data_IF_974203062020
#
_entry.id   IF_974203062020
#
_cell.length_a   1.000
_cell.length_b   1.000
_cell.length_c   1.000
_cell.angle_alpha   90.00
_cell.angle_beta   90.00
_cell.angle_gamma   90.00
#
_symmetry.space_group_name_H-M   'P 1'
#
loop_
_entity.id
_entity.type
_entity.pdbx_description
1 polymer ?
#
# COMPACT_ATOMS: atom_id res chain seq x y z
N UNK A 1 -38.90 23.02 -5.28
CA UNK A 1 -39.98 22.71 -3.67
C UNK A 1 -40.34 20.82 -3.28
N UNK A 2 -40.38 20.18 -4.73
CA UNK A 2 -41.03 19.37 -4.53
C UNK A 2 -39.72 17.96 -3.82
N UNK A 3 -38.70 18.21 -4.50
CA UNK A 3 -37.39 17.77 -4.15
C UNK A 3 -37.48 17.58 -3.12
N UNK A 4 -37.28 18.76 -2.41
CA UNK A 4 -36.69 18.83 -0.72
C UNK A 4 -37.63 18.02 0.21
N UNK A 5 -39.35 17.98 -0.22
CA UNK A 5 -40.19 17.27 0.49
C UNK A 5 -40.11 15.87 0.05
N UNK A 6 -39.67 15.98 -0.85
CA UNK A 6 -39.25 14.24 -0.88
C UNK A 6 -37.98 13.26 0.13
N UNK A 7 -37.32 14.17 0.18
CA UNK A 7 -36.07 13.98 0.71
C UNK A 7 -36.28 14.26 2.04
N UNK A 8 -37.00 15.04 2.67
CA UNK A 8 -37.52 15.75 4.17
C UNK A 8 -38.41 14.16 4.39
N UNK A 9 -39.43 13.39 3.70
CA UNK A 9 -40.04 12.42 3.94
C UNK A 9 -39.55 11.22 4.07
N UNK A 10 -37.79 10.53 3.27
CA UNK A 10 -37.57 9.63 3.04
C UNK A 10 -36.91 9.50 4.37
N UNK A 11 -36.18 11.35 5.07
CA UNK A 11 -35.03 11.25 6.21
C UNK A 11 -36.15 10.90 7.29
N UNK A 12 -37.28 11.47 7.26
CA UNK A 12 -38.15 11.68 8.73
C UNK A 12 -38.88 10.47 8.77
N UNK A 13 -39.71 9.93 7.49
CA UNK A 13 -40.59 8.81 8.10
C UNK A 13 -39.82 7.04 7.90
N UNK A 14 -38.95 7.33 7.12
CA UNK A 14 -38.26 6.22 6.66
C UNK A 14 -36.93 6.44 7.59
N UNK A 15 -36.29 6.95 8.16
CA UNK A 15 -34.93 6.68 8.72
C UNK A 15 -33.33 7.19 7.17
N UNK A 16 -34.39 7.43 6.33
CA UNK A 16 -32.97 7.84 5.02
C UNK A 16 -32.91 7.00 4.31
N UNK A 17 -33.76 5.46 4.31
CA UNK A 17 -34.34 4.82 3.18
C UNK A 17 -35.17 3.95 3.34
N UNK A 18 -35.42 3.98 2.29
CA UNK A 18 -36.83 2.88 1.54
C UNK A 18 -36.93 2.35 0.03
N UNK A 19 -37.30 0.92 0.01
CA UNK A 19 -37.48 0.70 -1.24
C UNK A 19 -38.60 1.27 -2.22
N UNK A 20 -38.10 1.91 -3.26
CA UNK A 20 -38.66 2.93 -4.10
C UNK A 20 -39.38 1.81 -5.56
N UNK A 21 -40.62 0.63 -5.32
CA UNK A 21 -41.34 0.06 -6.19
C UNK A 21 -41.92 0.69 -6.77
N UNK A 22 -42.80 0.16 -7.95
CA UNK A 22 -43.80 0.74 -8.48
C UNK A 22 -45.19 1.21 -7.67
N UNK A 23 -45.42 0.34 -7.27
CA UNK A 23 -46.53 1.23 -5.81
C UNK A 23 -46.04 2.49 -4.87
N UNK A 24 -44.93 2.20 -4.78
CA UNK A 24 -44.41 3.51 -3.58
C UNK A 24 -44.05 4.53 -5.16
N UNK A 25 -43.33 4.46 -5.66
CA UNK A 25 -43.26 5.38 -6.55
C UNK A 25 -44.80 6.38 -7.39
N UNK A 26 -45.98 5.53 -7.43
CA UNK A 26 -46.89 5.89 -7.85
C UNK A 26 -47.63 6.60 -6.58
N UNK A 27 -47.74 6.15 -5.48
CA UNK A 27 -48.12 7.34 -4.38
C UNK A 27 -47.28 8.62 -3.69
N UNK A 28 -46.11 8.50 -3.86
CA UNK A 28 -44.74 9.20 -4.25
C UNK A 28 -45.73 10.61 -5.33
N UNK A 29 -45.57 10.10 -6.85
CA UNK A 29 -46.02 11.22 -7.59
C UNK A 29 -47.22 11.77 -7.04
N UNK A 30 -48.25 11.22 -6.77
CA UNK A 30 -49.50 11.45 -5.89
C UNK A 30 -49.74 12.27 -4.66
N UNK A 31 -48.51 11.82 -4.02
CA UNK A 31 -48.82 12.67 -2.72
C UNK A 31 -47.89 14.19 -3.28
N UNK A 32 -46.80 14.24 -4.21
CA UNK A 32 -46.37 15.42 -4.60
C UNK A 32 -46.90 16.36 -5.75
N UNK A 33 -48.04 15.57 -6.38
CA UNK A 33 -48.16 16.00 -7.73
C UNK A 33 -46.76 16.22 -8.83
N UNK A 34 -46.22 15.22 -8.86
CA UNK A 34 -44.97 15.80 -9.54
C UNK A 34 -44.00 14.54 -10.20
N UNK A 35 -43.73 14.44 -11.05
CA UNK A 35 -42.86 12.96 -11.78
C UNK A 35 -41.26 13.63 -10.90
N UNK A 36 -40.78 12.75 -10.62
CA UNK A 36 -39.18 12.61 -10.35
C UNK A 36 -37.96 11.69 -10.94
N UNK A 37 -37.18 12.20 -10.37
CA UNK A 37 -35.98 11.11 -11.00
C UNK A 37 -35.25 10.30 -9.60
N UNK A 38 -35.72 9.08 -9.81
CA UNK A 38 -35.20 8.37 -8.88
C UNK A 38 -33.88 8.49 -8.45
N UNK A 39 -32.41 8.65 -9.67
CA UNK A 39 -31.38 8.86 -9.23
C UNK A 39 -30.84 10.28 -9.06
N UNK A 40 -31.70 10.81 -9.29
CA UNK A 40 -31.32 12.65 -8.54
C UNK A 40 -31.68 12.41 -6.76
N UNK A 41 -32.82 12.05 -6.91
CA UNK A 41 -33.12 12.01 -5.51
C UNK A 41 -32.31 11.08 -4.80
N UNK A 42 -31.47 9.93 -5.24
CA UNK A 42 -30.52 9.04 -4.61
C UNK A 42 -29.28 9.85 -4.43
N UNK A 43 -28.69 10.54 -5.53
CA UNK A 43 -27.64 11.81 -5.36
C UNK A 43 -27.66 12.65 -3.90
N UNK A 44 -29.20 13.06 -4.26
CA UNK A 44 -29.24 13.77 -2.97
C UNK A 44 -29.14 13.55 -1.50
N UNK A 45 -29.49 12.47 -1.27
CA UNK A 45 -29.82 11.59 -0.15
C UNK A 45 -28.31 10.71 0.00
N UNK A 46 -27.38 11.29 -1.05
CA UNK A 46 -26.00 10.77 -1.02
C UNK A 46 -26.18 9.07 -0.45
N UNK A 47 -27.09 8.32 -1.20
CA UNK A 47 -27.41 6.88 -1.19
C UNK A 47 -26.72 6.48 -1.49
N UNK A 48 -26.03 4.96 -0.93
CA UNK A 48 -24.79 4.33 -1.11
C UNK A 48 -25.07 3.50 -2.27
N UNK A 49 -25.08 3.67 -3.46
CA UNK A 49 -25.49 2.91 -4.81
C UNK A 49 -23.78 2.44 -5.46
N UNK A 50 -24.04 1.20 -5.65
CA UNK A 50 -22.63 0.65 -6.62
C UNK A 50 -21.71 1.72 -6.84
N UNK A 51 -22.02 2.19 -7.45
CA UNK A 51 -21.18 3.70 -8.28
C UNK A 51 -20.38 4.48 -7.22
N UNK A 52 -20.93 4.64 -6.18
CA UNK A 52 -20.79 5.85 -5.02
C UNK A 52 -19.44 4.90 -4.14
N UNK A 53 -19.96 3.67 -4.16
CA UNK A 53 -19.37 2.38 -3.14
C UNK A 53 -18.01 2.37 -3.57
N UNK A 54 -18.48 2.34 -5.41
CA UNK A 54 -17.06 1.71 -5.53
C UNK A 54 -15.17 2.49 -5.69
N UNK A 55 -15.77 3.60 -5.77
CA UNK A 55 -14.31 4.66 -5.52
C UNK A 55 -13.60 4.43 -4.35
N UNK A 56 -14.65 4.69 -2.89
CA UNK A 56 -13.85 3.91 -1.85
C UNK A 56 -13.39 3.08 -1.55
N UNK A 57 -13.46 1.65 -2.23
CA UNK A 57 -12.82 0.58 -2.19
C UNK A 57 -12.00 0.39 -2.84
N UNK A 58 -11.55 0.95 -4.49
CA UNK A 58 -10.56 1.41 -5.04
C UNK A 58 -9.61 2.32 -4.43
N UNK A 59 -9.99 3.15 -3.50
CA UNK A 59 -8.92 4.56 -2.45
C UNK A 59 -8.32 3.91 -1.40
N UNK A 60 -9.66 2.93 -0.88
CA UNK A 60 -8.76 1.74 0.25
C UNK A 60 -7.90 0.84 -0.14
N UNK A 61 -7.88 0.14 -1.19
CA UNK A 61 -6.85 -0.93 -1.66
C UNK A 61 -5.63 0.05 -2.23
N UNK A 62 -5.88 1.41 -3.03
CA UNK A 62 -4.48 2.14 -3.21
C UNK A 62 -3.74 2.33 -2.06
N UNK A 63 -4.66 2.99 -1.11
CA UNK A 63 -3.82 3.52 0.30
C UNK A 63 -2.76 2.21 0.99
N UNK A 64 -4.21 0.80 1.06
CA UNK A 64 -3.57 0.18 2.10
C UNK A 64 -3.80 -0.96 1.50
N UNK A 65 -2.65 -1.53 0.44
CA UNK A 65 -2.02 -2.44 -0.65
C UNK A 65 -2.24 -3.93 0.48
N UNK A 66 -2.10 -3.64 1.53
CA UNK A 66 -2.22 -5.07 2.07
C UNK A 66 -3.79 -5.83 2.05
N UNK A 67 -4.74 -5.11 2.15
CA UNK A 67 -6.23 -5.20 2.11
C UNK A 67 -6.41 -5.93 0.63
N UNK A 68 -6.40 -7.16 0.62
CA UNK A 68 -7.05 -7.56 -0.53
C UNK A 68 -8.30 -7.64 -0.86
N UNK A 69 -9.03 -7.80 -2.80
CA UNK A 69 -10.40 -7.71 -2.75
C UNK A 69 -11.46 -8.31 -2.21
N UNK A 70 -10.48 -9.59 -1.80
CA UNK A 70 -11.75 -10.25 -1.38
C UNK A 70 -11.73 -10.48 0.47
N UNK A 71 -10.54 -9.99 0.87
CA UNK A 71 -10.91 -9.60 2.18
C UNK A 71 -11.55 -8.18 2.59
N UNK A 72 -11.51 -7.37 2.08
CA UNK A 72 -12.01 -6.03 1.66
C UNK A 72 -13.55 -6.14 1.90
N UNK A 73 -13.59 -6.60 0.52
CA UNK A 73 -15.41 -7.02 0.26
C UNK A 73 -15.95 -7.73 1.48
N UNK A 74 -15.29 -8.86 1.97
CA UNK A 74 -15.48 -9.56 2.45
C UNK A 74 -15.72 -8.91 4.36
N UNK A 75 -15.35 -8.05 4.04
CA UNK A 75 -15.09 -7.24 5.89
C UNK A 75 -16.44 -7.94 6.25
N UNK A 76 -16.56 -8.21 7.74
CA UNK A 76 -17.58 -8.04 8.85
C UNK A 76 -17.54 -6.68 9.46
N UNK A 77 -18.35 -5.49 9.65
CA UNK A 77 -18.01 -4.87 10.18
C UNK A 77 -18.58 -5.09 11.82
N UNK A 78 -19.92 -6.06 11.68
CA UNK A 78 -20.33 -6.14 12.85
C UNK A 78 -20.44 -8.09 13.06
N UNK A 79 -20.11 -8.34 13.90
CA UNK A 79 -20.24 -9.86 14.87
C UNK A 79 -22.00 -9.99 14.61
N UNK A 80 -22.15 -11.23 14.65
CA UNK A 80 -23.63 -11.99 14.32
C UNK A 80 -24.78 -11.16 16.40
N UNK A 81 -23.83 -10.87 17.00
CA UNK A 81 -24.65 -10.06 18.05
C UNK A 81 -24.77 -9.13 17.96
N UNK A 82 -24.44 -8.18 16.83
CA UNK A 82 -24.41 -7.04 16.49
C UNK A 82 -23.27 -6.17 17.21
N UNK A 83 -22.28 -7.02 17.89
CA UNK A 83 -20.44 -6.21 18.51
C UNK A 83 -19.74 -5.23 17.35
N UNK A 84 -19.47 -4.37 17.03
CA UNK A 84 -18.56 -3.72 15.99
C UNK A 84 -17.15 -4.70 16.39
N UNK A 85 -16.70 -5.37 15.62
CA UNK A 85 -15.68 -6.39 15.39
C UNK A 85 -14.66 -6.29 13.97
N UNK A 86 -15.51 -5.40 12.69
CA UNK A 86 -14.87 -5.07 11.72
C UNK A 86 -13.89 -4.27 11.54
N UNK A 87 -14.30 -3.04 12.46
CA UNK A 87 -13.69 -1.93 12.50
C UNK A 87 -13.75 -1.20 14.27
N UNK A 88 -12.52 -1.56 14.95
CA UNK A 88 -12.40 -1.21 15.75
C UNK A 88 -10.95 -0.35 16.34
N UNK A 89 -10.64 0.39 17.20
CA UNK A 89 -9.69 1.54 17.87
C UNK A 89 -8.40 0.20 18.90
N UNK A 90 -7.55 0.80 18.85
CA UNK A 90 -6.51 -0.54 19.33
C UNK A 90 -5.21 0.62 20.09
N UNK A 91 -4.48 0.35 21.12
CA UNK A 91 -3.65 0.92 21.23
C UNK A 91 -2.47 1.77 20.19
N UNK A 92 -2.61 0.53 18.68
CA UNK A 92 -1.92 1.41 17.63
C UNK A 92 -2.50 1.92 16.90
N UNK A 93 -4.11 2.17 17.41
CA UNK A 93 -4.44 3.27 16.40
C UNK A 93 -5.95 2.27 15.89
N UNK A 94 -6.97 2.60 14.94
CA UNK A 94 -7.76 2.28 14.20
C UNK A 94 -7.44 1.43 13.04
N UNK A 95 -8.10 0.39 13.42
CA UNK A 95 -7.55 -0.63 12.33
C UNK A 95 -9.16 -1.74 11.75
N UNK A 96 -8.86 -1.85 10.64
CA UNK A 96 -10.26 -3.29 9.96
C UNK A 96 -9.03 -4.58 10.01
N UNK A 97 -10.33 -4.96 10.79
CA UNK A 97 -10.21 -6.64 10.67
C UNK A 97 -10.69 -7.42 9.69
N UNK A 98 -9.89 -7.66 8.90
CA UNK A 98 -10.62 -8.64 7.79
C UNK A 98 -10.04 -9.45 8.11
N UNK A 99 -10.58 -10.91 7.40
CA UNK A 99 -10.36 -12.48 7.37
C UNK A 99 -9.62 -12.72 5.85
N UNK A 100 -8.37 -13.98 6.45
CA UNK A 100 -7.49 -14.19 5.38
C UNK A 100 -8.32 -15.32 4.68
N UNK A 101 -9.29 -15.67 3.31
CA UNK A 101 -9.82 -16.76 2.98
C UNK A 101 -8.79 -17.90 2.69
N UNK A 102 -7.67 -17.50 2.38
CA UNK A 102 -6.97 -18.95 2.73
C UNK A 102 -6.03 -19.75 3.77
N UNK A 103 -6.02 -18.51 4.84
CA UNK A 103 -5.69 -19.47 5.81
C UNK A 103 -6.91 -19.26 7.26
N UNK A 104 -7.96 -18.97 7.02
CA UNK A 104 -9.02 -18.49 7.73
C UNK A 104 -8.72 -17.76 8.97
N UNK A 105 -7.08 -17.26 9.20
CA UNK A 105 -6.79 -16.02 10.22
C UNK A 105 -7.22 -14.56 10.40
N UNK A 106 -7.93 -13.87 11.22
CA UNK A 106 -7.55 -12.94 11.03
C UNK A 106 -6.71 -11.93 10.46
N UNK A 107 -6.88 -10.71 10.41
CA UNK A 107 -5.92 -9.49 9.73
C UNK A 107 -6.89 -8.27 10.37
N UNK A 108 -5.69 -7.67 11.13
CA UNK A 108 -5.37 -6.52 11.48
C UNK A 108 -5.01 -5.77 10.59
N UNK A 109 -5.29 -4.64 10.16
CA UNK A 109 -4.82 -3.57 8.93
C UNK A 109 -5.13 -1.98 9.71
N UNK A 110 -4.10 -1.45 10.31
CA UNK A 110 -3.62 -0.24 11.29
C UNK A 110 -4.02 0.88 10.06
N UNK A 111 -4.94 1.36 10.02
CA UNK A 111 -5.38 2.67 8.89
C UNK A 111 -4.62 4.39 8.98
N UNK A 112 -4.84 4.64 7.85
CA UNK A 112 -4.60 6.10 8.21
C UNK A 112 -5.54 7.11 8.75
N UNK A 113 -5.12 7.81 8.75
CA UNK A 113 -5.82 9.25 9.24
C UNK A 113 -7.26 9.36 8.15
N UNK A 114 -7.12 9.16 7.39
CA UNK A 114 -8.09 9.76 5.84
C UNK A 114 -8.54 8.73 5.96
N UNK A 115 -7.81 7.67 5.58
CA UNK A 115 -8.43 6.36 5.66
C UNK A 115 -9.66 5.87 6.79
N UNK A 116 -9.34 6.20 7.99
CA UNK A 116 -10.51 6.02 9.30
C UNK A 116 -11.61 7.18 8.80
N UNK A 117 -11.24 8.03 8.55
CA UNK A 117 -12.40 9.01 8.04
C UNK A 117 -13.32 8.55 6.54
N UNK A 118 -12.61 8.20 5.67
CA UNK A 118 -13.46 7.14 4.44
C UNK A 118 -13.67 6.29 5.18
N UNK A 119 -14.01 5.05 6.26
CA UNK A 119 -14.03 3.93 6.75
C UNK A 119 -15.70 4.31 7.06
N UNK A 120 -15.41 5.70 8.12
CA UNK A 120 -16.61 6.28 9.30
C UNK A 120 -17.79 7.12 8.34
N UNK A 121 -17.54 7.90 6.98
CA UNK A 121 -18.28 7.89 6.17
C UNK A 121 -19.18 7.09 5.82
N UNK A 122 -18.31 5.70 4.73
CA UNK A 122 -19.12 4.75 4.64
C UNK A 122 -19.66 3.90 5.55
N UNK A 123 -19.21 4.01 6.84
CA UNK A 123 -20.19 3.36 7.52
C UNK A 123 -21.42 4.23 7.82
N UNK A 124 -21.40 5.47 8.13
CA UNK A 124 -22.23 6.49 7.79
C UNK A 124 -23.85 6.57 6.90
N UNK A 125 -23.47 6.60 5.71
CA UNK A 125 -24.01 6.43 4.13
C UNK A 125 -24.23 4.96 4.41
N UNK A 126 -23.59 3.87 4.65
CA UNK A 126 -24.23 2.45 4.82
C UNK A 126 -25.54 2.28 5.75
N UNK A 127 -25.72 3.26 7.00
CA UNK A 127 -26.21 2.73 8.06
C UNK A 127 -27.78 3.03 7.75
N UNK A 128 -28.88 3.80 6.77
CA UNK A 128 -29.99 3.47 6.88
C UNK A 128 -30.36 2.66 6.03
N UNK A 129 -29.65 1.47 5.25
CA UNK A 129 -29.73 0.31 4.72
C UNK A 129 -29.34 -0.74 5.50
N UNK A 130 -28.52 -0.52 6.53
CA UNK A 130 -28.22 -1.67 7.86
C UNK A 130 -29.55 -2.14 8.25
N UNK A 131 -30.04 -0.82 8.52
CA UNK A 131 -31.62 -1.01 9.62
C UNK A 131 -32.41 -1.02 9.18
N UNK A 132 -32.74 -1.13 7.31
CA UNK A 132 -33.58 -1.47 6.95
C UNK A 132 -33.32 -3.02 6.88
N UNK A 133 -31.89 -3.79 6.30
CA UNK A 133 -31.60 -5.16 6.09
C UNK A 133 -31.77 -5.81 7.86
N UNK A 134 -31.62 -5.49 8.88
CA UNK A 134 -32.02 -5.59 10.31
C UNK A 134 -33.71 -5.65 10.50
N UNK A 135 -34.17 -5.15 10.09
CA UNK A 135 -36.24 -5.00 9.81
C UNK A 135 -36.48 -6.48 9.01
N UNK A 136 -35.29 -6.74 7.99
CA UNK A 136 -36.11 -7.88 7.04
C UNK A 136 -35.22 -9.20 7.88
N UNK A 137 -34.56 -8.96 8.88
CA UNK A 137 -33.94 -10.56 9.17
C UNK A 137 -32.77 -10.48 8.35
N UNK A 138 -32.15 -10.11 7.85
CA UNK A 138 -31.20 -10.33 6.51
C UNK A 138 -29.91 -9.93 7.18
N UNK A 139 -29.05 -10.68 7.27
CA UNK A 139 -27.29 -11.48 7.70
C UNK A 139 -26.66 -10.03 7.50
N UNK A 140 -27.26 -9.54 5.80
CA UNK A 140 -26.22 -8.95 5.12
C UNK A 140 -25.68 -7.33 5.75
N UNK A 141 -26.38 -6.85 7.18
CA UNK A 141 -26.62 -5.87 7.60
C UNK A 141 -24.84 -5.56 8.05
N UNK A 142 -24.35 -7.30 8.37
CA UNK A 142 -22.89 -7.03 9.41
C UNK A 142 -22.15 -5.86 8.22
N UNK A 143 -22.15 -6.71 6.85
CA UNK A 143 -21.30 -6.02 6.30
C UNK A 143 -20.41 -4.16 5.87
N UNK A 144 -19.43 -4.60 5.53
CA UNK A 144 -19.22 -3.32 5.78
C UNK A 144 -19.64 -2.26 4.21
N UNK A 145 -19.40 -3.38 3.03
CA UNK A 145 -19.94 -2.97 2.05
C UNK A 145 -21.22 -3.46 1.62
N UNK A 146 -22.07 -2.25 1.39
CA UNK A 146 -23.48 -2.28 1.17
C UNK A 146 -24.17 -1.19 0.28
N UNK A 147 -24.83 -2.01 -0.60
CA UNK A 147 -25.58 -0.71 -2.01
C UNK A 147 -26.84 -1.39 -1.68
N UNK A 148 -27.42 0.23 -2.11
CA UNK A 148 -29.13 0.00 -2.65
C UNK A 148 -29.31 -0.18 -4.01
N UNK A 149 -28.55 -0.90 -4.94
CA UNK A 149 -28.60 -0.81 -6.23
C UNK A 149 -27.69 -0.01 -6.88
N UNK A 150 -27.78 0.50 -8.40
CA UNK A 150 -27.41 1.09 -9.44
C UNK A 150 -28.20 2.44 -9.13
N UNK A 151 -29.43 2.60 -9.35
CA UNK A 151 -30.29 3.54 -9.44
C UNK A 151 -30.74 4.25 -7.73
N UNK A 152 -29.90 3.66 -6.58
CA UNK A 152 -31.06 4.23 -5.64
C UNK A 152 -32.37 3.15 -5.27
N UNK A 153 -32.28 3.17 -3.62
CA UNK A 153 -34.17 2.62 -3.64
C UNK A 153 -34.47 1.36 -4.19
N UNK A 154 -33.17 0.31 -4.65
CA UNK A 154 -33.63 -0.82 -4.61
C UNK A 154 -33.54 -2.05 -3.35
N UNK A 155 -33.83 -2.87 -3.52
CA UNK A 155 -33.55 -4.04 -2.29
C UNK A 155 -32.13 -3.90 -2.55
N UNK A 156 -31.34 -3.46 -0.71
CA UNK A 156 -29.87 -3.55 -0.77
C UNK A 156 -29.77 -4.98 -0.43
N UNK A 157 -28.22 -4.72 -0.58
CA UNK A 157 -27.49 -6.05 -0.99
C UNK A 157 -26.20 -5.85 -0.92
N UNK A 158 -25.53 -6.93 -0.22
CA UNK A 158 -23.82 -7.10 -0.09
C UNK A 158 -23.34 -6.67 -1.27
N UNK A 159 -22.32 -5.78 -1.05
CA UNK A 159 -21.53 -5.41 -2.65
C UNK A 159 -19.91 -6.53 -2.24
N UNK A 160 -20.70 -8.12 -2.81
CA UNK A 160 -19.53 -8.82 -2.44
C UNK A 160 -18.45 -9.47 -4.38
N UNK A 161 -18.93 -8.89 -5.38
CA UNK A 161 -18.50 -9.15 -6.59
C UNK A 161 -17.56 -8.40 -7.06
N UNK A 162 -16.16 -8.80 -7.62
CA UNK A 162 -15.45 -8.46 -7.50
C UNK A 162 -15.21 -8.34 -9.53
N UNK A 163 -16.17 -8.92 -10.28
CA UNK A 163 -16.39 -8.83 -11.46
C UNK A 163 -17.90 -7.72 -11.51
N UNK A 164 -18.27 -7.39 -10.93
CA UNK A 164 -19.50 -5.94 -10.46
C UNK A 164 -18.70 -5.14 -10.53
N UNK A 165 -17.67 -5.41 -9.71
CA UNK A 165 -16.78 -3.80 -9.54
C UNK A 165 -15.95 -3.19 -10.83
N UNK A 166 -15.43 -4.48 -11.28
CA UNK A 166 -14.91 -4.18 -12.13
C UNK A 166 -15.50 -3.72 -13.69
N UNK A 167 -16.65 -3.90 -13.65
CA UNK A 167 -17.68 -3.29 -14.67
C UNK A 167 -18.11 -2.08 -14.04
N UNK A 168 -18.19 -2.05 -12.96
CA UNK A 168 -18.91 -0.86 -12.35
C UNK A 168 -17.70 0.71 -12.71
N UNK A 169 -15.84 0.52 -12.76
CA UNK A 169 -15.05 0.70 -12.89
C UNK A 169 -14.78 1.64 -14.52
N UNK A 170 -15.89 0.57 -15.24
CA UNK A 170 -15.71 0.75 -16.85
C UNK A 170 -16.70 1.54 -17.12
N UNK A 171 -18.25 1.82 -16.53
CA UNK A 171 -18.93 2.63 -16.77
C UNK A 171 -18.75 4.02 -17.72
N UNK A 172 -19.47 4.00 -18.83
CA UNK A 172 -19.90 4.88 -19.63
C UNK A 172 -19.20 6.17 -19.28
N UNK A 173 -19.66 7.06 -17.55
CA UNK A 173 -19.52 8.16 -17.10
C UNK A 173 -18.28 8.43 -16.47
N UNK A 174 -17.49 7.02 -15.73
CA UNK A 174 -16.01 6.98 -15.32
C UNK A 174 -15.36 7.08 -16.35
N UNK A 175 -15.50 6.14 -17.41
CA UNK A 175 -14.69 6.02 -18.93
C UNK A 175 -14.74 7.33 -19.72
N UNK A 176 -16.00 7.95 -19.83
CA UNK A 176 -15.60 9.34 -20.44
C UNK A 176 -14.76 10.57 -19.50
N UNK A 177 -15.00 10.48 -17.92
CA UNK A 177 -14.26 11.55 -17.12
C UNK A 177 -12.83 11.33 -17.15
N UNK A 178 -12.67 10.51 -17.42
CA UNK A 178 -11.04 9.46 -17.23
C UNK A 178 -10.29 9.34 -18.26
N UNK A 179 -10.60 8.74 -19.40
CA UNK A 179 -9.85 8.31 -20.54
C UNK A 179 -9.40 9.07 -21.24
N UNK A 180 -9.09 10.21 -20.87
CA UNK A 180 -7.75 11.25 -21.68
C UNK A 180 -6.59 10.99 -21.35
N UNK A 181 -7.01 10.37 -19.63
CA UNK A 181 -5.61 10.62 -18.59
C UNK A 181 -5.11 9.11 -18.46
N UNK A 182 -6.02 7.75 -18.22
CA UNK A 182 -6.02 6.33 -18.02
C UNK A 182 -5.58 5.69 -19.51
N UNK A 183 -6.34 6.33 -20.72
CA UNK A 183 -5.87 5.26 -22.16
C UNK A 183 -6.47 4.40 -21.91
N UNK A 184 -5.41 3.64 -22.49
CA UNK A 184 -6.39 2.31 -22.43
C UNK A 184 -6.32 1.14 -21.59
N UNK A 185 -5.37 1.78 -20.04
CA UNK A 185 -5.50 1.25 -19.05
C UNK A 185 -6.60 0.86 -18.05
N UNK A 186 -7.71 1.49 -18.62
CA UNK A 186 -9.21 1.82 -18.10
C UNK A 186 -9.74 0.88 -18.51
N UNK A 187 -9.64 -0.08 -19.34
CA UNK A 187 -10.11 -1.34 -20.10
C UNK A 187 -9.61 -2.57 -18.90
N UNK A 188 -8.83 -2.05 -18.39
CA UNK A 188 -7.76 -3.45 -17.34
C UNK A 188 -8.02 -3.13 -15.74
N UNK A 189 -8.77 -2.02 -15.50
CA UNK A 189 -8.82 -1.62 -14.30
C UNK A 189 -9.36 -2.50 -13.90
N UNK A 190 -9.02 -2.85 -12.18
CA UNK A 190 -9.69 -3.88 -11.26
C UNK A 190 -8.87 -3.49 -10.12
N UNK A 191 -9.90 -4.10 -8.74
CA UNK A 191 -9.24 -4.23 -7.77
C UNK A 191 -7.74 -4.80 -7.52
N UNK A 192 -7.42 -5.61 -7.91
CA UNK A 192 -6.72 -6.72 -7.62
C UNK A 192 -5.39 -5.71 -8.92
N UNK A 193 -6.21 -5.01 -9.72
CA UNK A 193 -4.49 -4.77 -10.89
C UNK A 193 -4.05 -3.62 -9.60
N UNK A 194 -5.24 -2.85 -8.97
CA UNK A 194 -4.65 -0.72 -8.20
C UNK A 194 -3.77 -1.31 -7.03
N UNK A 195 -4.51 -2.78 -6.37
CA UNK A 195 -3.31 -3.26 -5.51
C UNK A 195 -2.02 -3.73 -5.72
N UNK A 196 -1.91 -4.66 -7.01
CA UNK A 196 -0.47 -4.33 -7.45
C UNK A 196 0.22 -3.07 -8.12
N UNK A 197 -0.34 -2.27 -8.72
CA UNK A 197 0.20 -1.17 -9.09
C UNK A 197 0.54 -0.50 -7.75
N UNK A 198 -0.30 -0.94 -6.57
CA UNK A 198 0.16 0.06 -4.79
C UNK A 198 1.56 -0.20 -4.49
N UNK A 199 1.40 -1.80 -4.47
CA UNK A 199 3.15 -2.59 -4.12
C UNK A 199 4.38 -2.37 -5.15
N UNK A 200 4.05 -2.12 -6.70
CA UNK A 200 5.06 -2.01 -7.73
C UNK A 200 5.61 -0.18 -6.96
N UNK A 201 4.27 0.75 -7.08
CA UNK A 201 5.01 1.83 -6.50
C UNK A 201 5.98 1.95 -5.29
N UNK A 202 5.53 1.36 -4.39
CA UNK A 202 6.13 0.96 -2.81
C UNK A 202 7.26 0.77 -3.44
N UNK A 203 8.09 -0.52 -3.93
CA UNK A 203 9.37 -0.71 -4.86
C UNK A 203 9.54 0.35 -5.19
N UNK A 204 9.08 1.08 -6.36
CA UNK A 204 10.25 2.12 -7.28
C UNK A 204 10.19 3.32 -6.27
N UNK A 205 9.41 3.37 -5.13
CA UNK A 205 10.00 4.67 -3.55
C UNK A 205 10.91 4.03 -2.60
N UNK A 206 11.37 2.97 -2.94
CA UNK A 206 12.16 2.03 -1.43
C UNK A 206 13.21 1.10 -2.08
N UNK A 207 13.14 1.01 -3.43
CA UNK A 207 13.92 -0.40 -4.43
C UNK A 207 14.19 -1.28 -3.32
N UNK A 208 13.04 -1.57 -2.57
CA UNK A 208 13.25 -2.59 -1.65
C UNK A 208 12.12 -3.71 -1.93
N UNK A 209 12.53 -5.22 -1.87
CA UNK A 209 11.18 -6.03 -2.64
C UNK A 209 10.87 -6.65 -1.12
N UNK A 210 11.57 -6.47 -0.10
CA UNK A 210 10.95 -6.73 1.22
C UNK A 210 10.16 -5.53 1.84
N UNK A 211 10.11 -4.37 1.42
CA UNK A 211 9.11 -3.06 1.98
C UNK A 211 7.95 -3.79 0.73
N UNK A 212 8.15 -3.65 -0.61
CA UNK A 212 7.15 -4.23 -1.25
C UNK A 212 6.04 -5.58 -0.98
N UNK A 213 6.42 -6.62 -0.19
CA UNK A 213 6.20 -7.85 0.44
C UNK A 213 4.95 -7.85 1.39
N UNK A 214 5.81 -6.88 2.17
CA UNK A 214 4.92 -6.18 3.83
C UNK A 214 3.70 -5.16 3.10
N UNK A 215 4.22 -3.89 2.15
CA UNK A 215 2.83 -3.78 1.96
C UNK A 215 1.80 -4.60 1.53
N UNK A 216 2.22 -5.21 0.58
CA UNK A 216 1.35 -6.51 -0.15
C UNK A 216 0.32 -7.46 1.03
N UNK A 217 1.06 -7.39 2.20
CA UNK A 217 0.81 -8.67 3.08
C UNK A 217 1.47 -9.91 2.42
N UNK A 218 2.40 -10.16 1.38
CA UNK A 218 2.95 -11.48 0.74
C UNK A 218 4.05 -11.79 1.17
N UNK A 219 4.60 -12.60 0.69
CA UNK A 219 5.63 -13.55 0.65
C UNK A 219 6.85 -12.52 -0.22
N UNK A 220 8.06 -12.56 0.18
CA UNK A 220 9.08 -11.54 -1.00
C UNK A 220 8.93 -12.45 -2.38
N UNK A 221 8.88 -13.56 -2.50
CA UNK A 221 8.80 -14.58 -3.85
C UNK A 221 7.49 -14.01 -4.30
N UNK A 222 6.04 -14.13 -3.59
CA UNK A 222 5.37 -13.81 -3.94
C UNK A 222 5.30 -12.62 -5.05
N UNK A 223 5.65 -11.55 -4.35
CA UNK A 223 5.51 -9.82 -4.82
C UNK A 223 6.97 -9.98 -5.65
N UNK A 224 7.47 -10.61 -5.77
CA UNK A 224 8.25 -10.45 -6.52
C UNK A 224 8.18 -11.41 -8.43
N UNK A 225 7.57 -12.59 -8.27
CA UNK A 225 7.38 -13.47 -9.21
C UNK A 225 6.41 -12.79 -9.87
N UNK A 226 4.59 -12.16 -9.10
CA UNK A 226 3.65 -11.79 -9.25
C UNK A 226 3.22 -10.18 -9.24
N UNK A 227 3.62 -9.39 -8.86
CA UNK A 227 3.46 -7.85 -8.90
C UNK A 227 4.10 -7.53 -9.32
N UNK A 228 5.72 -7.45 -9.19
CA UNK A 228 6.85 -6.68 -9.74
C UNK A 228 7.12 -7.05 -11.36
N UNK A 229 6.98 -6.39 -12.26
CA UNK A 229 7.25 -6.87 -14.03
C UNK A 229 8.70 -6.91 -13.90
N UNK A 230 9.20 -8.19 -14.38
CA UNK A 230 10.55 -8.54 -14.83
C UNK A 230 11.24 -7.31 -15.47
N UNK A 231 10.78 -6.59 -16.34
CA UNK A 231 11.38 -5.44 -16.94
C UNK A 231 12.10 -4.47 -15.74
N UNK A 232 10.85 -3.98 -15.12
CA UNK A 232 11.75 -3.08 -14.13
C UNK A 232 12.61 -3.59 -12.85
N UNK A 233 12.33 -4.79 -12.83
CA UNK A 233 13.73 -5.41 -11.86
C UNK A 233 15.15 -5.45 -12.71
N UNK A 234 14.83 -6.02 -13.72
CA UNK A 234 16.11 -5.94 -14.84
C UNK A 234 16.76 -4.40 -15.41
N UNK A 235 15.96 -3.80 -15.16
CA UNK A 235 16.17 -2.16 -15.18
C UNK A 235 17.06 -1.81 -13.70
N UNK A 236 16.89 -2.15 -13.02
CA UNK A 236 17.52 -1.60 -11.42
C UNK A 236 18.86 -2.63 -11.35
N UNK A 237 18.32 -4.07 -11.36
CA UNK A 237 19.56 -5.05 -11.41
C UNK A 237 21.16 -4.27 -12.46
N UNK A 238 20.23 -4.22 -13.44
CA UNK A 238 21.22 -3.66 -14.47
C UNK A 238 22.00 -2.40 -14.23
N UNK A 239 21.38 -1.25 -13.53
CA UNK A 239 21.55 -0.13 -13.02
C UNK A 239 22.92 0.00 -11.65
N UNK A 240 22.19 -0.85 -10.70
CA UNK A 240 23.20 -1.51 -9.90
C UNK A 240 24.52 -2.15 -10.16
N UNK A 241 24.36 -2.51 -11.48
CA UNK A 241 26.04 -3.73 -11.78
C UNK A 241 26.38 -2.26 -12.95
N UNK A 242 26.15 -1.61 -13.78
CA UNK A 242 26.51 -0.60 -13.86
C UNK A 242 27.43 0.29 -12.97
N UNK A 243 27.00 0.86 -11.74
CA UNK A 243 27.26 1.84 -10.66
C UNK A 243 28.65 0.94 -10.35
N UNK A 244 28.14 -0.58 -9.91
CA UNK A 244 29.44 -1.05 -9.20
C UNK A 244 30.48 -1.14 -9.86
N UNK A 245 30.69 -1.57 -11.46
CA UNK A 245 31.57 -1.27 -12.07
C UNK A 245 32.06 -0.45 -12.77
N UNK A 246 31.50 0.76 -12.89
CA UNK A 246 31.83 1.81 -13.00
C UNK A 246 32.73 2.27 -11.61
N UNK A 247 32.53 2.04 -10.60
CA UNK A 247 33.13 2.23 -9.43
C UNK A 247 34.45 1.75 -8.61
N UNK A 248 34.55 0.26 -9.68
CA UNK A 248 35.79 -0.58 -9.79
C UNK A 248 36.36 0.09 -10.17
N UNK A 249 36.11 0.60 -11.82
CA UNK A 249 37.41 1.07 -12.44
C UNK A 249 37.54 2.44 -12.46
N UNK A 250 36.55 3.43 -11.93
CA UNK A 250 37.39 4.61 -11.30
C UNK A 250 38.58 4.00 -10.35
N UNK A 251 37.85 3.13 -9.06
CA UNK A 251 39.21 3.04 -7.87
C UNK A 251 40.36 2.58 -8.99
N UNK A 252 40.38 1.81 -9.86
CA UNK A 252 41.69 0.52 -10.11
C UNK A 252 42.08 2.06 -11.51
N UNK A 253 41.75 3.27 -11.62
CA UNK A 253 42.18 4.18 -12.74
C UNK A 253 42.16 5.34 -11.74
N UNK A 254 41.99 5.45 -10.67
CA UNK A 254 42.26 6.75 -9.83
C UNK A 254 43.80 7.63 -10.14
N UNK A 255 44.66 6.76 -10.63
CA UNK A 255 46.27 8.12 -10.63
C UNK A 255 45.96 7.71 -12.40
N UNK A 256 45.47 7.20 -12.93
CA UNK A 256 45.85 7.24 -14.51
C UNK A 256 44.88 8.15 -15.37
N UNK A 257 45.93 9.24 -16.57
CA UNK A 257 45.38 9.65 -16.73
C UNK A 257 44.20 9.43 -18.44
N UNK A 258 44.03 7.85 -18.49
CA UNK A 258 43.03 7.42 -18.98
C UNK A 258 41.49 7.34 -17.76
N UNK A 259 41.94 7.37 -16.68
CA UNK A 259 40.84 7.50 -16.16
C UNK A 259 39.23 7.75 -16.86
N UNK A 260 38.88 9.50 -17.22
CA UNK A 260 37.70 9.54 -17.82
C UNK A 260 37.64 8.31 -19.81
N UNK A 261 38.76 7.74 -20.25
CA UNK A 261 38.56 7.37 -21.15
C UNK A 261 38.26 5.82 -21.26
N UNK A 262 38.43 5.01 -19.96
CA UNK A 262 38.07 4.00 -19.36
C UNK A 262 36.54 3.77 -18.36
N UNK A 263 36.35 4.83 -18.56
CA UNK A 263 34.45 4.84 -17.86
C UNK A 263 33.37 5.74 -18.71
N UNK A 264 32.49 5.43 -18.83
CA UNK A 264 31.06 5.66 -19.38
C UNK A 264 30.67 7.09 -19.36
N UNK A 265 31.76 8.18 -18.49
CA UNK A 265 31.40 9.42 -18.51
C UNK A 265 31.78 10.35 -19.48
N UNK A 266 30.98 11.38 -19.88
CA UNK A 266 31.22 12.47 -20.63
C UNK A 266 32.34 13.45 -20.19
N UNK A 267 32.78 13.58 -18.89
CA UNK A 267 32.96 14.48 -18.27
C UNK A 267 34.03 14.34 -16.92
N UNK A 268 34.76 15.12 -16.27
CA UNK A 268 35.34 14.92 -15.08
C UNK A 268 34.02 15.42 -13.87
N UNK A 269 33.29 16.42 -14.41
CA UNK A 269 32.45 17.22 -13.66
C UNK A 269 30.72 15.85 -13.41
N UNK A 270 31.09 14.89 -14.65
CA UNK A 270 29.73 14.05 -14.48
C UNK A 270 30.28 13.38 -13.48
N UNK A 271 31.77 12.62 -13.76
CA UNK A 271 32.45 11.70 -13.11
C UNK A 271 31.92 11.70 -11.25
N UNK A 272 32.74 13.31 -11.78
CA UNK A 272 32.33 13.78 -9.83
C UNK A 272 31.01 13.60 -9.25
N UNK A 273 29.83 14.03 -9.54
CA UNK A 273 28.35 13.80 -9.57
C UNK A 273 28.17 12.20 -9.31
N UNK A 274 28.88 11.41 -10.05
CA UNK A 274 28.46 9.68 -9.80
C UNK A 274 29.35 9.86 -8.52
N UNK A 275 30.33 10.04 -8.18
CA UNK A 275 31.40 9.84 -7.37
C UNK A 275 30.60 10.16 -5.32
N UNK A 276 29.92 11.70 -5.73
CA UNK A 276 29.54 12.08 -4.72
C UNK A 276 27.91 11.88 -4.36
N UNK A 277 27.64 10.79 -5.32
CA UNK A 277 25.94 10.33 -5.41
C UNK A 277 26.37 8.51 -4.74
N UNK A 278 27.27 8.02 -5.28
CA UNK A 278 27.30 6.57 -5.28
C UNK A 278 28.86 6.02 -4.79
N UNK A 279 29.88 6.50 -4.61
CA UNK A 279 31.08 6.54 -3.96
C UNK A 279 30.27 6.36 -2.87
N UNK A 280 31.10 4.71 -2.19
CA UNK A 280 30.99 4.59 -0.75
C UNK A 280 31.65 6.02 0.26
N UNK A 281 31.13 6.43 0.66
CA UNK A 281 31.63 7.92 1.20
C UNK A 281 33.07 7.57 2.18
N UNK A 282 33.89 8.75 1.67
CA UNK A 282 35.43 8.51 2.30
C UNK A 282 35.04 8.07 3.51
N UNK A 283 35.50 6.87 3.97
CA UNK A 283 36.96 6.14 5.20
C UNK A 283 36.89 7.52 6.08
N UNK A 284 36.62 7.80 6.90
CA UNK A 284 37.14 8.89 7.49
C UNK A 284 38.66 8.92 8.03
N UNK A 285 39.36 9.64 7.57
CA UNK A 285 40.31 9.86 7.45
C UNK A 285 40.81 9.51 9.23
N UNK A 286 41.99 8.50 9.01
CA UNK A 286 42.03 8.31 10.86
C UNK A 286 43.44 9.09 10.98
N UNK A 287 43.39 10.22 11.17
CA UNK A 287 44.25 11.36 10.97
C UNK A 287 44.27 11.36 12.78
N UNK A 288 43.88 11.31 13.50
CA UNK A 288 44.43 11.30 15.02
C UNK A 288 44.29 10.23 15.98
N UNK A 289 45.03 10.03 16.92
CA UNK A 289 44.79 9.37 18.35
C UNK A 289 43.43 9.58 18.84
N UNK A 290 41.98 8.54 18.52
CA UNK A 290 40.72 8.77 19.24
C UNK A 290 41.03 9.02 20.92
N UNK A 291 40.84 10.63 21.05
CA UNK A 291 40.41 10.99 22.45
C UNK A 291 38.78 11.17 22.35
N UNK A 292 38.41 10.28 23.44
CA UNK A 292 37.40 10.35 23.71
C UNK A 292 36.55 11.30 24.12
N UNK A 293 35.16 11.29 22.95
CA UNK A 293 33.88 12.02 23.65
C UNK A 293 32.68 12.82 21.99
N UNK A 294 32.39 11.93 21.57
CA UNK A 294 31.04 12.12 21.15
C UNK A 294 30.18 11.16 20.29
N UNK A 295 29.51 10.76 21.37
CA UNK A 295 28.21 9.52 20.48
C UNK A 295 27.44 10.51 19.79
N UNK A 296 27.20 9.87 18.56
CA UNK A 296 26.02 10.29 17.66
C UNK A 296 25.08 9.21 17.85
N UNK A 297 23.96 9.50 18.10
CA UNK A 297 22.95 8.20 18.15
C UNK A 297 22.19 7.61 17.38
N UNK A 298 22.70 6.30 17.23
CA UNK A 298 22.44 5.88 15.37
C UNK A 298 20.86 4.17 16.53
N UNK A 299 20.03 4.83 16.26
CA UNK A 299 18.38 4.82 16.68
C UNK A 299 18.48 3.37 15.76
N UNK A 300 18.58 2.00 16.85
CA UNK A 300 18.01 0.49 16.80
C UNK A 300 17.42 0.31 15.61
N UNK A 301 17.99 -0.87 14.76
CA UNK A 301 17.00 -1.38 13.94
C UNK A 301 18.15 -2.36 13.15
N UNK A 302 18.22 -3.49 13.48
CA UNK A 302 19.35 -4.74 12.67
C UNK A 302 20.90 -4.19 11.93
N UNK A 303 21.51 -3.99 12.76
CA UNK A 303 23.03 -3.29 12.56
C UNK A 303 23.31 -4.32 11.48
N UNK A 304 23.34 -4.36 10.16
CA UNK A 304 24.11 -5.01 9.01
C UNK A 304 25.09 -3.78 9.27
N UNK A 305 26.34 -4.39 9.24
CA UNK A 305 27.36 -3.42 9.37
C UNK A 305 27.91 -3.58 8.04
N UNK A 306 28.19 -2.88 6.49
CA UNK A 306 28.19 -2.75 5.91
C UNK A 306 29.75 -2.29 5.41
N UNK A 307 30.66 -3.38 5.48
CA UNK A 307 32.21 -3.10 5.79
C UNK A 307 31.98 -3.36 3.90
N UNK A 308 32.60 -1.80 3.71
CA UNK A 308 33.32 -1.82 2.00
C UNK A 308 34.80 -2.62 1.96
N UNK A 309 34.89 -3.68 1.26
CA UNK A 309 36.13 -4.32 1.03
C UNK A 309 37.34 -3.44 0.14
N UNK A 310 38.28 -3.06 0.68
CA UNK A 310 39.49 -2.60 0.15
C UNK A 310 40.34 -3.64 0.64
N UNK A 311 41.75 -3.19 0.16
CA UNK A 311 43.40 -3.82 0.53
C UNK A 311 43.51 -3.28 1.56
N UNK A 312 43.00 -2.30 2.22
CA UNK A 312 43.85 -1.50 3.67
C UNK A 312 42.67 -2.65 4.43
N UNK A 313 41.74 -2.72 4.76
CA UNK A 313 40.38 -3.45 5.18
C UNK A 313 40.69 -4.77 5.44
N UNK A 314 41.24 -5.43 3.93
CA UNK A 314 41.60 -6.86 3.49
C UNK A 314 43.17 -6.95 4.35
N UNK A 315 44.01 -6.09 4.94
CA UNK A 315 45.49 -6.15 5.43
C UNK A 315 44.94 -6.23 6.80
N UNK A 316 44.48 -5.08 7.22
CA UNK A 316 43.74 -5.32 8.57
C UNK A 316 43.09 -6.56 9.15
N UNK A 317 41.92 -7.03 8.60
CA UNK A 317 41.63 -8.49 8.91
C UNK A 317 42.40 -9.43 8.81
N UNK A 318 43.42 -9.55 8.20
CA UNK A 318 44.66 -10.37 7.95
C UNK A 318 45.49 -10.52 9.15
N UNK A 319 45.66 -8.86 8.95
CA UNK A 319 46.79 -8.88 9.95
C UNK A 319 46.32 -9.06 11.53
N UNK A 320 45.03 -8.51 11.81
CA UNK A 320 44.48 -8.98 13.04
C UNK A 320 44.43 -10.51 13.31
N UNK A 321 43.63 -10.98 12.77
CA UNK A 321 43.99 -12.93 12.45
C UNK A 321 45.14 -13.39 12.40
N UNK A 322 46.46 -12.74 11.90
CA UNK A 322 47.58 -13.40 12.21
C UNK A 322 48.43 -12.99 13.43
N UNK A 323 47.64 -12.07 14.32
CA UNK A 323 48.09 -11.73 15.49
C UNK A 323 47.13 -12.31 16.67
N UNK A 324 45.94 -13.06 16.04
CA UNK A 324 44.59 -13.45 17.24
C UNK A 324 45.35 -15.19 17.05
N UNK A 325 46.05 -15.33 16.02
CA UNK A 325 46.51 -16.76 16.35
C UNK A 325 48.08 -17.04 16.67
N UNK A 326 48.82 -15.69 16.66
CA UNK A 326 50.38 -15.69 17.24
C UNK A 326 50.47 -15.36 18.93
N UNK A 327 49.09 -14.48 19.17
CA UNK A 327 48.89 -14.92 20.61
C UNK A 327 47.63 -15.53 21.64
N UNK A 328 47.64 -16.62 20.80
CA UNK A 328 46.72 -17.89 21.36
C UNK A 328 45.94 -17.86 22.81
N UNK A 329 45.41 -18.28 23.87
CA UNK A 329 44.62 -18.20 24.64
C UNK A 329 44.06 -16.56 25.12
N UNK A 330 45.72 -16.08 24.99
CA UNK A 330 45.74 -14.37 25.49
C UNK A 330 45.15 -13.28 24.40
N UNK A 331 44.17 -13.91 23.32
CA UNK A 331 43.23 -12.88 22.73
C UNK A 331 42.41 -12.57 23.30
N UNK A 332 41.64 -11.16 23.33
CA UNK A 332 40.72 -10.60 23.93
C UNK A 332 39.49 -11.54 23.17
N UNK A 333 38.32 -11.46 23.30
CA UNK A 333 37.14 -11.96 23.24
C UNK A 333 36.60 -11.47 21.53
N UNK A 334 36.56 -9.87 21.70
CA UNK A 334 36.69 -9.08 20.62
C UNK A 334 37.23 -9.46 19.18
N UNK A 335 38.55 -9.68 19.81
CA UNK A 335 40.01 -9.96 18.76
C UNK A 335 39.29 -11.11 17.72
N UNK A 336 39.11 -12.10 18.68
CA UNK A 336 38.35 -13.49 18.14
C UNK A 336 37.11 -13.69 17.27
N UNK A 337 36.18 -12.34 17.72
CA UNK A 337 35.44 -12.40 17.12
C UNK A 337 35.55 -11.78 15.15
N UNK A 338 36.16 -10.97 15.60
CA UNK A 338 36.44 -10.09 14.63
C UNK A 338 37.41 -10.79 13.35
N UNK A 339 38.44 -11.90 14.16
CA UNK A 339 39.10 -13.10 13.52
C UNK A 339 38.47 -13.94 12.95
N UNK A 340 37.08 -14.24 12.49
CA UNK A 340 36.64 -15.11 12.50
C UNK A 340 35.34 -14.59 11.31
N UNK A 341 35.43 -13.05 11.38
CA UNK A 341 35.06 -12.32 10.34
C UNK A 341 33.89 -12.88 8.71
N UNK A 342 35.34 -13.83 8.47
CA UNK A 342 35.06 -14.39 7.34
C UNK A 342 34.29 -15.58 6.78
N UNK A 343 34.18 -16.25 7.88
CA UNK A 343 33.71 -17.42 7.86
C UNK A 343 31.50 -17.13 8.13
N UNK A 344 31.72 -16.17 8.27
CA UNK A 344 29.90 -15.70 7.63
C UNK A 344 29.13 -15.21 7.21
N UNK A 345 29.99 -14.77 5.93
CA UNK A 345 29.11 -14.33 4.44
C UNK A 345 29.05 -15.32 3.78
#
# INVERSE_FOLDING_TARGET
MVMNCLIKTIVESHRGFIVIDHSMRARLVGATGSSFSTMALAERLVLPTKYMIAPIAIWLVAQHPILTDASLLGCELFDRNGKRSGFVSTDSGSVLVVKKNRKGSQQEVVLSSEAISVVELLIQITTPLRNYLKKKNDDGWRRLFIVAGGQGFQEPYVFTNQISFAKILRQKEFVQAHSAKLGELISTLSLARIRATAGVIVYLNTLSIDKMAESLGNSKRVAMNHYLPPTIMQFFQERWVRIFQNAVIVYAMRDSHFLLKATDFDSMTELNKFLEKYALRALPEVTEPLNHSAEPELGASGSEIIISLDEEILRILISLRLAVENAGPCASGAAIYWSEFHYKG
#
